data_IF_817512215331
#
_entry.id   IF_817512215331
#
_cell.length_a   1.000
_cell.length_b   1.000
_cell.length_c   1.000
_cell.angle_alpha   90.00
_cell.angle_beta   90.00
_cell.angle_gamma   90.00
#
_symmetry.space_group_name_H-M   'P 1'
#
loop_
_entity.id
_entity.type
_entity.pdbx_description
1 polymer ?
#
# COMPACT_ATOMS: atom_id res chain seq x y z
N UNK A 1 9.21 -15.37 -8.80
CA UNK A 1 8.32 -15.81 -9.76
C UNK A 1 8.79 -15.96 -10.53
N UNK A 2 9.18 -14.66 -11.45
CA UNK A 2 10.03 -14.90 -12.53
C UNK A 2 11.79 -15.27 -12.66
N UNK A 3 12.19 -15.51 -11.94
CA UNK A 3 13.69 -16.30 -11.90
C UNK A 3 13.12 -17.59 -12.16
N UNK A 4 11.95 -18.13 -11.63
CA UNK A 4 11.60 -20.28 -11.62
C UNK A 4 10.86 -20.44 -12.50
N UNK A 5 10.86 -19.63 -13.75
CA UNK A 5 10.17 -20.15 -14.68
C UNK A 5 10.87 -21.66 -15.42
N UNK A 6 10.03 -22.61 -15.10
CA UNK A 6 10.87 -23.92 -15.92
C UNK A 6 12.01 -24.44 -15.43
N UNK A 7 12.00 -23.95 -14.06
CA UNK A 7 13.34 -25.10 -13.06
C UNK A 7 11.92 -26.05 -11.68
N UNK A 8 11.09 -25.67 -11.87
CA UNK A 8 10.44 -26.10 -10.14
C UNK A 8 9.05 -26.63 -11.04
N UNK A 9 9.27 -27.87 -11.40
CA UNK A 9 7.57 -28.78 -11.26
C UNK A 9 6.51 -28.50 -10.22
N UNK A 10 5.89 -27.92 -9.85
CA UNK A 10 5.31 -27.64 -8.88
C UNK A 10 4.02 -26.27 -9.09
N UNK A 11 2.89 -26.43 -8.46
CA UNK A 11 2.22 -24.93 -8.83
C UNK A 11 2.47 -23.82 -7.30
N UNK A 12 2.80 -22.73 -8.57
CA UNK A 12 3.46 -21.86 -7.90
C UNK A 12 1.93 -20.94 -8.06
N UNK A 13 1.64 -20.62 -6.49
CA UNK A 13 0.72 -19.65 -6.22
C UNK A 13 1.29 -18.90 -5.39
N UNK A 14 0.80 -17.73 -5.89
CA UNK A 14 0.88 -16.09 -5.93
C UNK A 14 0.23 -15.77 -4.41
N UNK A 15 0.93 -15.40 -3.46
CA UNK A 15 -0.17 -15.61 -1.85
C UNK A 15 0.16 -13.94 -1.79
N UNK A 16 1.10 -13.27 -2.31
CA UNK A 16 1.44 -12.29 -2.27
C UNK A 16 1.71 -11.58 -0.46
N UNK A 17 1.51 -10.64 0.60
CA UNK A 17 1.59 -10.32 1.53
C UNK A 17 0.62 -11.41 2.67
N UNK A 18 -0.04 -12.50 2.03
CA UNK A 18 -1.15 -13.21 2.81
C UNK A 18 0.01 -13.94 3.87
N UNK A 19 1.01 -14.33 3.01
CA UNK A 19 1.85 -15.24 3.99
C UNK A 19 2.47 -14.75 4.86
N UNK A 20 2.93 -13.74 4.66
CA UNK A 20 3.63 -13.06 5.86
C UNK A 20 2.71 -12.16 6.80
N UNK A 21 1.31 -12.39 6.66
CA UNK A 21 0.41 -11.99 7.68
C UNK A 21 0.56 -13.56 8.16
N UNK A 22 0.25 -14.70 8.07
CA UNK A 22 0.10 -16.18 8.34
C UNK A 22 1.65 -16.21 9.25
N UNK A 23 2.61 -16.25 8.55
CA UNK A 23 3.98 -16.04 9.13
C UNK A 23 4.10 -15.71 10.32
N UNK A 24 3.12 -14.79 11.04
CA UNK A 24 3.50 -13.57 11.83
C UNK A 24 4.40 -12.59 11.35
N UNK A 25 4.96 -12.32 10.38
CA UNK A 25 5.73 -11.43 10.10
C UNK A 25 5.48 -10.05 10.20
N UNK A 26 4.11 -9.93 9.53
CA UNK A 26 3.37 -8.78 9.41
C UNK A 26 2.70 -8.40 10.40
N UNK A 27 2.45 -7.23 11.47
CA UNK A 27 1.86 -6.91 12.30
C UNK A 27 0.03 -6.48 11.51
N UNK A 28 -0.51 -7.13 12.48
CA UNK A 28 -1.76 -6.72 12.09
C UNK A 28 -2.60 -5.16 12.67
N UNK A 29 -3.24 -5.21 12.17
CA UNK A 29 -4.21 -3.45 12.74
C UNK A 29 -4.48 -4.05 14.14
N UNK A 30 -4.86 -3.33 15.23
CA UNK A 30 -5.64 -3.63 16.21
C UNK A 30 -7.09 -3.62 15.72
N UNK A 31 -7.84 -4.56 16.47
CA UNK A 31 -9.43 -5.18 16.63
C UNK A 31 -10.34 -3.86 15.82
N UNK A 32 -10.01 -2.76 16.95
CA UNK A 32 -10.86 -1.15 17.21
C UNK A 32 -10.18 -0.38 15.85
N UNK A 33 -9.04 -1.03 15.24
CA UNK A 33 -8.99 -0.08 13.78
C UNK A 33 -9.95 -0.62 12.71
N UNK A 34 -9.52 -2.18 12.70
CA UNK A 34 -10.25 -3.02 11.77
C UNK A 34 -11.44 -2.57 12.25
N UNK A 35 -12.23 -2.56 12.60
CA UNK A 35 -13.74 -2.32 12.75
C UNK A 35 -14.24 -1.16 12.53
N UNK A 36 -13.28 0.15 12.77
CA UNK A 36 -12.83 1.77 11.90
C UNK A 36 -12.77 2.04 10.85
N UNK A 37 -12.36 1.00 10.13
CA UNK A 37 -11.85 1.01 8.81
C UNK A 37 -10.80 1.97 9.00
N UNK A 38 -9.37 1.96 9.93
CA UNK A 38 -8.41 2.82 10.15
C UNK A 38 -7.66 1.86 9.92
N UNK A 39 -7.63 0.32 8.86
CA UNK A 39 -6.07 -0.17 9.12
C UNK A 39 -5.20 0.55 8.11
N UNK A 40 -5.73 1.57 7.25
CA UNK A 40 -4.67 2.45 6.38
C UNK A 40 -3.89 3.30 7.12
N UNK A 41 -4.41 3.73 8.62
CA UNK A 41 -3.82 4.62 9.44
C UNK A 41 -2.85 3.90 9.82
N UNK A 42 -3.28 2.77 10.24
CA UNK A 42 -2.11 1.68 10.96
C UNK A 42 -0.61 1.18 10.07
N UNK A 43 -0.72 1.44 8.43
CA UNK A 43 0.01 1.51 7.58
C UNK A 43 1.02 2.65 7.67
N UNK A 44 0.25 3.48 7.74
CA UNK A 44 0.85 5.30 7.36
C UNK A 44 2.32 5.28 8.26
N UNK A 45 2.63 4.63 9.39
CA UNK A 45 4.12 5.19 9.99
C UNK A 45 4.34 3.44 9.71
N UNK A 46 4.10 2.55 9.04
CA UNK A 46 5.09 1.58 8.30
C UNK A 46 6.07 1.66 7.39
N UNK A 47 5.94 2.69 6.70
CA UNK A 47 6.76 3.45 5.18
C UNK A 47 6.24 5.04 5.28
N UNK A 48 7.07 5.55 6.05
CA UNK A 48 6.56 7.26 6.35
C UNK A 48 7.24 7.91 5.38
N UNK A 49 8.60 7.74 4.79
CA UNK A 49 9.05 8.08 3.61
C UNK A 49 8.34 7.96 2.07
N UNK A 50 7.52 7.03 1.96
CA UNK A 50 6.63 6.75 0.41
C UNK A 50 5.28 7.08 1.12
N UNK A 51 4.88 7.24 1.87
CA UNK A 51 3.45 7.70 2.09
C UNK A 51 3.51 9.24 1.87
N UNK A 52 4.99 10.01 2.70
CA UNK A 52 4.73 11.72 2.59
C UNK A 52 4.76 11.80 0.68
N UNK A 53 5.97 11.24 0.30
CA UNK A 53 5.91 11.45 -1.12
C UNK A 53 5.19 11.03 -2.20
N UNK A 54 3.91 10.15 -1.58
CA UNK A 54 2.70 10.09 -2.32
C UNK A 54 2.01 11.15 -2.23
N UNK A 55 1.71 11.73 -0.75
CA UNK A 55 0.87 13.20 -0.24
C UNK A 55 1.38 14.34 -0.76
N UNK A 56 2.94 14.27 -1.62
CA UNK A 56 3.71 15.72 -1.71
C UNK A 56 2.85 15.71 -2.92
N UNK A 57 1.97 14.84 -3.99
CA UNK A 57 2.24 14.80 -5.06
C UNK A 57 0.12 15.50 -4.97
N UNK A 58 -0.57 15.37 -4.31
CA UNK A 58 -1.82 15.44 -4.24
C UNK A 58 -2.10 17.16 -4.22
N UNK A 59 -1.21 17.82 -3.90
CA UNK A 59 -1.02 19.70 -3.74
C UNK A 59 -0.87 19.68 -4.98
N UNK A 60 0.11 19.25 -5.72
CA UNK A 60 0.38 19.76 -6.64
C UNK A 60 -0.85 19.60 -8.09
N UNK A 61 -1.41 18.30 -7.77
CA UNK A 61 -2.55 17.88 -8.51
C UNK A 61 -3.53 18.52 -8.43
N UNK A 62 -3.79 19.43 -7.16
CA UNK A 62 -4.86 20.13 -6.74
C UNK A 62 -4.66 21.68 -6.88
N UNK A 63 -3.38 22.10 -6.87
CA UNK A 63 -3.21 23.70 -7.33
C UNK A 63 -3.14 23.48 -9.19
N UNK A 64 -2.61 22.63 -9.96
CA UNK A 64 -2.94 22.77 -10.75
C UNK A 64 -4.73 22.26 -11.53
N UNK A 65 -5.60 22.05 -10.96
CA UNK A 65 -6.95 21.75 -11.04
C UNK A 65 -7.08 23.25 -10.69
N UNK A 66 -7.44 23.40 -9.62
CA UNK A 66 -7.50 25.41 -9.39
C UNK A 66 -7.14 25.92 -10.51
N UNK A 67 -5.88 26.41 -10.91
CA UNK A 67 -5.38 26.92 -11.85
C UNK A 67 -6.07 27.02 -13.05
N UNK A 68 -6.28 25.32 -13.81
CA UNK A 68 -7.24 25.38 -14.75
C UNK A 68 -8.81 25.78 -14.21
N UNK A 69 -9.21 25.82 -13.26
CA UNK A 69 -10.75 26.20 -13.10
C UNK A 69 -11.14 27.44 -13.05
N UNK A 70 -9.94 28.32 -12.26
CA UNK A 70 -9.60 30.23 -11.94
C UNK A 70 -9.03 30.87 -13.36
N UNK A 71 -8.96 29.95 -14.70
CA UNK A 71 -8.10 30.51 -15.87
C UNK A 71 -9.32 30.36 -17.23
N UNK A 72 -9.97 29.96 -16.20
CA UNK A 72 -11.42 29.84 -17.22
C UNK A 72 -12.29 30.65 -16.90
#
# INVERSE_FOLDING_TARGET
>A
MAGHKGRVKAVQLGVGAAFDYIAGNLSEAPDWMKRHYLEWLYRLPQQPKKTIYRMSLLPEFLIRLFIQKFWH
#
